data_IF_461625685196
#
_entry.id   IF_461625685196
#
_cell.length_a   1.000
_cell.length_b   1.000
_cell.length_c   1.000
_cell.angle_alpha   90.00
_cell.angle_beta   90.00
_cell.angle_gamma   90.00
#
_symmetry.space_group_name_H-M   'P 1'
#
loop_
_entity.id
_entity.type
_entity.pdbx_description
1 polymer ?
#
# COMPACT_ATOMS: atom_id res chain seq x y z
N UNK A 1 30.72 39.30 -5.34
CA UNK A 1 31.53 38.39 -5.19
C UNK A 1 32.21 37.90 -4.07
N UNK A 2 32.48 36.69 -3.29
CA UNK A 2 32.08 35.71 -3.73
C UNK A 2 31.19 34.41 -2.48
N UNK A 3 30.14 33.39 -2.83
CA UNK A 3 29.70 32.68 -1.84
C UNK A 3 30.73 30.97 -2.36
N UNK A 4 31.00 30.49 -1.32
CA UNK A 4 30.43 29.41 -1.17
C UNK A 4 30.06 29.13 0.61
N UNK A 5 29.21 28.00 0.83
CA UNK A 5 28.51 26.98 0.73
C UNK A 5 27.39 26.55 1.50
N UNK A 6 26.54 25.57 0.90
CA UNK A 6 25.51 25.28 1.03
C UNK A 6 25.67 24.01 1.86
N UNK A 7 26.12 23.88 3.06
CA UNK A 7 25.91 23.03 4.00
C UNK A 7 24.65 21.67 4.21
N UNK A 8 25.14 21.00 3.19
CA UNK A 8 23.99 19.56 3.09
C UNK A 8 23.83 19.11 4.74
N UNK A 9 22.58 18.88 4.87
CA UNK A 9 22.35 18.27 5.99
C UNK A 9 22.67 16.65 6.24
N UNK A 10 23.54 16.12 7.22
CA UNK A 10 23.77 15.07 7.27
C UNK A 10 23.08 14.04 7.09
N UNK A 11 23.63 12.42 6.73
CA UNK A 11 22.49 11.57 6.35
C UNK A 11 22.60 10.79 8.19
N UNK A 12 21.90 11.71 9.14
CA UNK A 12 21.78 10.72 9.94
C UNK A 12 20.22 10.54 10.82
N UNK A 13 19.48 9.53 10.73
CA UNK A 13 18.41 9.23 11.56
C UNK A 13 17.04 9.11 10.85
N UNK A 14 16.79 8.39 10.21
CA UNK A 14 15.84 6.79 10.21
C UNK A 14 15.31 6.29 11.44
N UNK A 15 14.48 6.50 12.56
CA UNK A 15 14.26 5.96 13.63
C UNK A 15 14.08 4.66 13.52
N UNK A 16 14.05 3.14 14.24
CA UNK A 16 13.71 2.39 14.07
C UNK A 16 12.24 1.92 13.91
N UNK A 17 11.33 2.91 13.60
CA UNK A 17 9.92 2.59 13.79
C UNK A 17 9.38 2.27 12.22
N UNK A 18 10.45 2.09 11.22
CA UNK A 18 10.40 1.22 10.31
C UNK A 18 9.45 -0.42 10.26
N UNK A 19 8.63 -0.02 11.02
CA UNK A 19 8.31 -1.52 11.68
C UNK A 19 7.15 -2.24 11.03
N UNK A 20 6.67 -2.55 10.13
CA UNK A 20 6.02 -3.06 8.91
C UNK A 20 5.88 -4.63 9.31
N UNK A 21 5.24 -5.34 9.80
CA UNK A 21 5.02 -6.43 9.40
C UNK A 21 3.26 -6.80 8.75
N UNK A 22 3.20 -7.97 7.89
CA UNK A 22 1.81 -8.15 7.35
C UNK A 22 0.59 -7.04 7.70
N UNK A 23 0.68 -7.27 9.60
CA UNK A 23 -0.41 -6.87 10.33
C UNK A 23 -0.46 -5.46 10.16
N UNK A 24 0.74 -4.41 10.10
CA UNK A 24 0.60 -3.07 9.48
C UNK A 24 0.82 -2.78 8.35
N UNK A 25 0.88 -3.57 7.11
CA UNK A 25 0.49 -3.06 6.19
C UNK A 25 -0.82 -3.36 6.00
N UNK A 26 -1.48 -4.47 5.83
CA UNK A 26 -2.42 -4.33 5.61
C UNK A 26 -3.68 -4.23 7.21
N UNK A 27 -4.58 -2.81 6.83
CA UNK A 27 -5.21 -2.47 7.78
C UNK A 27 -6.31 -3.36 8.58
N UNK A 28 -6.79 -3.19 9.42
CA UNK A 28 -7.80 -3.54 10.49
C UNK A 28 -9.15 -4.02 9.85
N UNK A 29 -9.70 -2.77 9.01
CA UNK A 29 -10.82 -2.89 8.22
C UNK A 29 -10.87 -3.99 7.02
N UNK A 30 -9.90 -4.36 6.76
CA UNK A 30 -9.95 -6.03 5.54
C UNK A 30 -9.51 -7.10 6.78
N UNK A 31 -8.74 -6.83 7.27
CA UNK A 31 -8.21 -7.99 8.52
C UNK A 31 -9.47 -8.25 9.04
N UNK A 32 -10.13 -7.63 9.54
CA UNK A 32 -11.13 -8.12 11.00
C UNK A 32 -12.38 -8.17 10.38
N UNK A 33 -13.22 -9.48 10.12
CA UNK A 33 -14.59 -9.54 9.91
C UNK A 33 -15.72 -8.72 10.38
N UNK A 34 -15.30 -8.68 11.92
CA UNK A 34 -16.62 -7.58 12.74
C UNK A 34 -16.19 -6.42 12.56
N UNK A 35 -14.92 -5.71 12.02
CA UNK A 35 -14.74 -4.26 11.22
C UNK A 35 -15.68 -4.03 10.63
N UNK A 36 -15.09 -5.12 9.18
CA UNK A 36 -15.50 -5.17 7.79
C UNK A 36 -17.61 -4.97 8.10
N UNK A 37 -18.13 -6.17 8.72
CA UNK A 37 -19.28 -5.40 9.35
C UNK A 37 -19.82 -4.41 9.44
N UNK A 38 -18.67 -3.60 10.55
CA UNK A 38 -19.02 -2.30 10.63
C UNK A 38 -19.34 -1.47 9.74
N UNK A 39 -18.49 -1.42 8.82
CA UNK A 39 -17.98 -1.02 8.02
C UNK A 39 -18.86 -0.87 6.85
N UNK A 40 -19.73 -1.82 6.80
CA UNK A 40 -20.51 -2.40 5.40
C UNK A 40 -19.94 -2.71 4.58
N UNK A 41 -18.85 -3.32 4.00
CA UNK A 41 -18.05 -4.33 4.07
C UNK A 41 -18.14 -5.78 4.14
N UNK A 42 -18.02 -6.37 2.28
CA UNK A 42 -18.61 -7.85 2.76
C UNK A 42 -18.01 -8.68 3.65
N UNK A 43 -18.59 -9.82 4.56
CA UNK A 43 -17.53 -10.11 5.52
C UNK A 43 -16.72 -11.48 4.99
N UNK A 44 -17.43 -12.00 3.30
CA UNK A 44 -16.79 -12.92 2.70
C UNK A 44 -15.52 -12.65 2.24
N UNK A 45 -14.19 -14.13 2.71
CA UNK A 45 -13.17 -13.30 2.11
C UNK A 45 -12.75 -13.69 0.72
N UNK A 46 -13.21 -14.12 -0.06
CA UNK A 46 -13.38 -14.16 -1.35
C UNK A 46 -14.02 -13.41 -2.23
N UNK A 47 -14.60 -12.28 -2.02
CA UNK A 47 -15.77 -11.24 -2.36
C UNK A 47 -15.04 -10.43 -2.83
N UNK A 48 -14.53 -9.66 -4.01
CA UNK A 48 -13.87 -8.30 -4.33
C UNK A 48 -14.60 -7.28 -3.85
N UNK A 49 -13.59 -6.41 -3.11
CA UNK A 49 -13.88 -5.33 -2.70
C UNK A 49 -12.65 -4.33 -3.34
N UNK A 50 -13.29 -2.71 -3.21
CA UNK A 50 -12.29 -1.61 -3.71
C UNK A 50 -11.52 -1.57 -2.76
N UNK A 51 -10.19 -1.57 -2.62
CA UNK A 51 -9.02 -1.25 -1.99
C UNK A 51 -8.31 -0.14 -2.85
N UNK A 52 -7.62 0.17 -1.57
CA UNK A 52 -6.51 1.31 -2.06
C UNK A 52 -5.24 0.50 -1.35
N UNK A 53 -3.94 1.32 -2.16
CA UNK A 53 -2.80 0.41 -2.12
C UNK A 53 -1.97 2.20 -2.31
N UNK A 54 -1.11 2.39 -1.24
CA UNK A 54 0.47 3.13 -0.71
C UNK A 54 1.39 2.85 -1.13
N UNK A 55 2.17 3.21 -2.36
CA UNK A 55 3.65 2.89 -2.56
C UNK A 55 4.41 3.26 -1.57
N UNK A 56 5.32 2.56 -1.10
CA UNK A 56 6.78 3.02 -0.13
C UNK A 56 7.41 4.39 -0.96
N UNK A 57 7.45 5.36 -0.21
CA UNK A 57 7.96 6.46 -0.65
C UNK A 57 9.06 6.86 -0.68
N UNK A 58 10.16 5.55 0.46
CA UNK A 58 10.90 5.51 0.92
C UNK A 58 12.17 4.41 0.13
N UNK A 59 11.23 3.84 -1.23
CA UNK A 59 12.02 3.43 -2.13
C UNK A 59 13.28 3.93 -3.16
N UNK A 60 14.34 2.52 -2.76
CA UNK A 60 15.49 3.64 -3.11
C UNK A 60 15.32 3.73 -4.82
N UNK A 61 14.90 2.74 -5.26
CA UNK A 61 14.73 3.25 -6.83
C UNK A 61 13.65 4.23 -6.76
N UNK A 62 12.90 5.00 -6.01
CA UNK A 62 11.87 5.86 -6.05
C UNK A 62 10.82 5.28 -6.26
N UNK A 63 9.38 6.56 -6.49
CA UNK A 63 8.07 5.60 -6.82
C UNK A 63 7.51 4.77 -7.60
N UNK A 64 8.69 5.40 -9.06
CA UNK A 64 8.48 4.23 -10.42
C UNK A 64 8.77 2.89 -10.01
N UNK A 65 10.32 2.79 -9.27
CA UNK A 65 10.63 1.07 -9.06
C UNK A 65 9.74 0.69 -8.44
N UNK A 66 9.20 1.20 -7.19
CA UNK A 66 7.98 0.91 -5.75
C UNK A 66 7.23 0.34 -7.05
N UNK A 67 6.48 1.19 -7.82
CA UNK A 67 5.43 0.85 -8.89
C UNK A 67 5.51 -0.16 -9.92
N UNK A 68 6.77 -0.14 -10.43
CA UNK A 68 7.07 -1.71 -11.21
C UNK A 68 6.59 -2.93 -10.36
N UNK A 69 7.58 -2.61 -9.12
CA UNK A 69 7.43 -4.20 -8.25
C UNK A 69 6.03 -4.13 -7.81
N UNK A 70 5.00 -3.55 -7.69
CA UNK A 70 4.09 -3.39 -7.45
C UNK A 70 2.85 -3.99 -8.34
N UNK A 71 3.28 -3.89 -10.08
CA UNK A 71 2.81 -4.53 -11.00
C UNK A 71 3.19 -5.89 -11.22
N UNK A 72 4.76 -6.18 -11.04
CA UNK A 72 5.08 -7.60 -10.63
C UNK A 72 4.42 -8.53 -9.85
N UNK A 73 3.95 -7.59 -8.73
CA UNK A 73 3.82 -8.67 -7.65
C UNK A 73 2.20 -8.91 -7.79
N UNK A 74 1.22 -7.78 -8.99
CA UNK A 74 -0.50 -8.54 -9.23
C UNK A 74 -0.03 -9.28 -10.35
N UNK A 75 0.82 -9.58 -11.29
CA UNK A 75 1.09 -10.16 -12.69
C UNK A 75 1.35 -11.61 -11.90
N UNK A 76 2.27 -11.85 -10.85
CA UNK A 76 2.89 -13.32 -10.56
C UNK A 76 1.35 -13.55 -8.77
N UNK A 77 1.31 -12.72 -8.33
CA UNK A 77 0.49 -13.18 -7.18
C UNK A 77 -0.97 -13.32 -7.68
N UNK A 78 -1.67 -12.90 -9.33
CA UNK A 78 -2.84 -12.38 -9.65
C UNK A 78 -3.18 -12.91 -10.63
N UNK A 79 -2.22 -12.71 -11.50
CA UNK A 79 -2.70 -13.19 -12.99
C UNK A 79 -2.94 -11.50 -13.88
N UNK A 80 -2.62 -10.66 -13.24
CA UNK A 80 -2.55 -9.36 -13.06
C UNK A 80 -2.00 -8.65 -14.38
N UNK A 81 -1.36 -8.68 -15.24
CA UNK A 81 -0.09 -7.76 -16.14
C UNK A 81 -0.30 -6.26 -16.16
N UNK A 82 -1.77 -6.26 -16.15
CA UNK A 82 -1.90 -4.53 -15.58
C UNK A 82 -2.04 -3.38 -14.64
N UNK A 83 -1.88 -4.80 -13.54
CA UNK A 83 -1.34 -4.10 -11.90
C UNK A 83 -3.08 -3.05 -11.63
N UNK A 84 -2.47 -2.76 -10.58
CA UNK A 84 -3.70 -1.70 -9.78
C UNK A 84 -3.61 -0.01 -10.76
N UNK A 85 -5.07 0.27 -10.85
CA UNK A 85 -5.36 1.44 -11.19
C UNK A 85 -4.46 2.36 -10.92
N UNK A 86 -3.60 3.45 -11.31
CA UNK A 86 -3.19 4.86 -10.67
C UNK A 86 -4.33 5.42 -10.10
N UNK A 87 -3.98 6.24 -9.17
CA UNK A 87 -4.93 7.44 -8.29
C UNK A 87 -4.04 8.57 -8.06
N UNK A 88 -3.15 8.54 -7.97
CA UNK A 88 -1.87 9.77 -7.97
C UNK A 88 -0.44 8.98 -7.90
N UNK A 89 0.73 9.93 -7.59
CA UNK A 89 1.90 9.37 -8.09
C UNK A 89 2.07 8.03 -6.62
N UNK A 90 1.72 7.97 -5.90
CA UNK A 90 1.64 6.70 -4.64
C UNK A 90 0.57 6.64 -4.29
N UNK A 91 -0.58 6.28 -4.72
CA UNK A 91 -1.74 6.01 -4.50
C UNK A 91 -2.50 5.47 -5.48
N UNK A 92 -2.75 4.11 -5.51
CA UNK A 92 -3.52 2.88 -6.66
C UNK A 92 -4.58 2.51 -6.28
N UNK A 93 -5.36 2.02 -6.77
CA UNK A 93 -6.87 1.33 -6.37
C UNK A 93 -6.94 -0.38 -7.21
N UNK A 94 -7.72 -1.48 -6.78
CA UNK A 94 -8.10 -2.22 -7.42
C UNK A 94 -9.02 -2.88 -6.83
N UNK A 95 -10.28 -3.88 -7.45
CA UNK A 95 -10.93 -4.45 -6.72
C UNK A 95 -10.09 -6.01 -6.57
N UNK A 96 -10.03 -6.23 -5.14
CA UNK A 96 -9.41 -7.22 -4.62
C UNK A 96 -10.14 -7.96 -3.59
N UNK A 97 -10.11 -9.58 -3.38
CA UNK A 97 -10.89 -10.34 -2.19
C UNK A 97 -10.01 -9.85 -0.58
N UNK A 98 -10.48 -10.29 0.08
CA UNK A 98 -9.34 -10.63 1.14
C UNK A 98 -8.15 -11.31 1.63
N UNK A 99 -9.05 -12.30 0.51
CA UNK A 99 -7.25 -13.37 0.50
C UNK A 99 -6.17 -12.81 -0.75
N UNK A 100 -6.89 -12.13 -1.37
CA UNK A 100 -5.87 -11.87 -2.43
C UNK A 100 -4.92 -10.48 -1.92
N UNK A 101 -5.79 -9.67 -0.76
CA UNK A 101 -4.72 -8.47 -0.24
C UNK A 101 -4.18 -9.40 0.68
N UNK A 102 -4.47 -9.86 1.11
CA UNK A 102 -3.30 -11.05 2.46
C UNK A 102 -2.01 -11.29 1.62
N UNK A 103 -2.33 -12.09 -0.02
CA UNK A 103 -1.46 -13.47 -0.46
C UNK A 103 -0.56 -11.95 -1.24
N UNK A 104 -1.27 -10.72 -1.52
CA UNK A 104 -0.45 -9.47 -2.25
C UNK A 104 0.86 -9.18 -0.86
N UNK A 105 0.29 -8.87 -0.28
CA UNK A 105 1.13 -8.19 1.06
C UNK A 105 2.12 -9.32 1.49
N UNK A 106 1.67 -10.50 1.92
CA UNK A 106 2.63 -11.87 1.90
C UNK A 106 3.62 -11.57 1.08
N UNK A 107 3.39 -11.74 -0.32
CA UNK A 107 4.53 -11.75 -1.17
C UNK A 107 5.22 -10.49 -1.37
N UNK A 108 4.89 -9.29 -1.30
CA UNK A 108 5.86 -8.30 -0.56
C UNK A 108 6.88 -8.54 0.46
N UNK A 109 6.07 -8.72 1.25
CA UNK A 109 6.72 -8.79 2.91
C UNK A 109 7.61 -9.66 2.76
N UNK A 110 7.93 -10.51 1.95
CA UNK A 110 8.96 -11.81 1.51
C UNK A 110 10.31 -11.23 0.87
N UNK A 111 10.30 -10.22 0.64
CA UNK A 111 11.53 -9.32 0.42
C UNK A 111 12.80 -8.73 1.75
N UNK A 112 13.35 -9.24 2.46
CA UNK A 112 14.04 -9.17 3.62
C UNK A 112 14.40 -6.90 3.29
N UNK A 113 14.61 -6.71 2.54
CA UNK A 113 15.19 -5.36 2.52
C UNK A 113 13.71 -4.09 3.11
N UNK A 114 13.35 -4.15 3.61
CA UNK A 114 11.76 -3.61 4.30
C UNK A 114 11.80 -2.26 2.82
N UNK A 115 13.16 -1.47 2.62
CA UNK A 115 13.55 -0.27 1.64
C UNK A 115 12.96 -0.75 0.41
N UNK A 116 12.76 -1.94 0.02
CA UNK A 116 12.57 -2.26 -1.36
C UNK A 116 11.28 -2.85 -1.52
N UNK A 117 10.98 -3.26 -0.56
CA UNK A 117 9.36 -3.56 -0.70
C UNK A 117 8.51 -2.65 -1.28
N UNK A 118 7.83 -2.68 -2.27
CA UNK A 118 6.94 -1.73 -2.85
C UNK A 118 5.48 -1.27 -1.87
N UNK A 119 5.21 -1.73 -1.13
CA UNK A 119 3.78 -1.68 -0.35
C UNK A 119 4.24 -0.92 0.76
N UNK A 120 3.65 0.28 1.43
CA UNK A 120 3.76 0.73 2.70
C UNK A 120 2.36 0.29 3.48
N UNK A 121 1.20 0.79 2.52
CA UNK A 121 -0.29 0.28 3.13
C UNK A 121 -1.01 -0.13 1.93
N UNK A 122 -2.29 -1.11 2.57
CA UNK A 122 -3.31 -1.27 1.83
C UNK A 122 -4.69 -1.33 2.60
N UNK A 123 -5.52 -0.58 2.67
CA UNK A 123 -7.10 -0.51 3.16
C UNK A 123 -8.31 -0.07 1.84
N UNK A 124 -9.46 -0.48 2.37
CA UNK A 124 -10.86 -0.40 1.88
C UNK A 124 -10.70 0.57 0.83
N UNK A 125 -11.11 0.60 -0.01
CA UNK A 125 -11.31 2.41 -0.82
C UNK A 125 -13.01 2.49 -0.01
N UNK A 126 -13.37 3.27 0.49
CA UNK A 126 -14.50 4.08 1.33
C UNK A 126 -15.12 4.53 0.48
N UNK A 127 -16.63 4.24 -0.38
CA UNK A 127 -17.60 5.32 -0.85
C UNK A 127 -17.88 6.13 0.22
N UNK A 128 -17.28 7.69 0.30
CA UNK A 128 -17.97 8.60 1.42
C UNK A 128 -18.75 8.82 0.83
N UNK A 129 -20.04 8.33 1.29
CA UNK A 129 -21.58 8.98 0.79
C UNK A 129 -21.23 10.53 1.81
N UNK A 130 -21.35 11.73 1.15
CA UNK A 130 -21.39 13.06 1.37
C UNK A 130 -22.38 12.95 1.90
N UNK A 131 -22.48 13.15 3.86
CA UNK A 131 -23.85 13.82 4.72
C UNK A 131 -24.81 14.79 3.98
N UNK A 132 -25.80 14.45 3.38
CA UNK A 132 -26.50 15.63 2.70
C UNK A 132 -27.02 16.26 4.28
N UNK A 133 -26.82 17.77 4.36
CA UNK A 133 -27.42 18.36 4.98
C UNK A 133 -28.94 18.85 4.64
N UNK A 134 -29.61 18.16 5.34
CA UNK A 134 -31.21 18.70 5.01
C UNK A 134 -31.76 19.73 6.05
#
# INVERSE_FOLDING_TARGET
>A
MTGPDAGAPSAAGLPEVMRPNVRETLSEALRDPDERARMGIDTDEDAPVPIMVELNIAHPGGLEAARARLVELFARELGEPAGPRAVSGSLFTARLSVADSRRLVAADAAEPDRRRRAIYRVWPDFPVRPLRSS
#
